data_IF_102949445875
#
_entry.id   IF_102949445875
#
_cell.length_a   1.000
_cell.length_b   1.000
_cell.length_c   1.000
_cell.angle_alpha   90.00
_cell.angle_beta   90.00
_cell.angle_gamma   90.00
#
_symmetry.space_group_name_H-M   'P 1'
#
loop_
_entity.id
_entity.type
_entity.pdbx_description
1 polymer ?
#
# COMPACT_ATOMS: atom_id res chain seq x y z
N UNK A 1 33.29 -14.73 22.85
CA UNK A 1 33.31 -14.27 21.56
C UNK A 1 33.47 -13.22 21.03
N UNK A 2 34.88 -12.93 20.31
CA UNK A 2 34.69 -11.69 20.32
C UNK A 2 34.69 -11.67 18.66
N UNK A 3 34.82 -10.27 17.77
CA UNK A 3 35.62 -10.05 16.69
C UNK A 3 36.25 -8.73 16.72
N UNK A 4 37.18 -9.21 15.40
CA UNK A 4 38.33 -8.08 15.69
C UNK A 4 38.70 -8.08 14.07
N UNK A 5 37.96 -6.60 13.49
CA UNK A 5 37.96 -6.61 12.15
C UNK A 5 37.14 -7.60 11.41
N UNK A 6 37.49 -8.16 10.24
CA UNK A 6 36.68 -9.50 10.05
C UNK A 6 37.15 -10.51 10.25
N UNK A 7 37.10 -10.58 11.55
CA UNK A 7 37.55 -11.99 11.96
C UNK A 7 36.72 -11.88 13.58
N UNK A 8 35.96 -13.66 13.31
CA UNK A 8 34.84 -13.32 14.88
C UNK A 8 35.41 -15.02 15.25
N UNK A 9 35.52 -15.12 16.60
CA UNK A 9 35.37 -16.21 16.90
C UNK A 9 35.81 -16.41 18.97
N UNK A 10 36.12 -17.24 18.94
CA UNK A 10 36.47 -17.74 20.54
C UNK A 10 38.20 -17.76 20.91
N UNK A 11 38.10 -16.89 21.78
CA UNK A 11 39.85 -16.99 21.60
C UNK A 11 39.57 -18.07 22.84
N UNK A 12 41.06 -19.09 22.45
CA UNK A 12 41.37 -20.26 22.86
C UNK A 12 42.30 -19.80 24.22
N UNK A 13 43.67 -19.00 23.66
CA UNK A 13 44.36 -19.08 24.52
C UNK A 13 45.25 -17.11 24.18
N UNK A 14 45.94 -16.53 25.01
CA UNK A 14 46.41 -15.14 25.23
C UNK A 14 47.75 -15.76 25.53
N UNK A 15 48.89 -15.68 24.42
CA UNK A 15 50.25 -15.53 24.03
C UNK A 15 50.83 -14.29 24.00
N UNK A 16 52.50 -14.27 24.46
CA UNK A 16 53.10 -13.20 24.21
C UNK A 16 52.98 -11.95 23.35
N UNK A 17 53.37 -12.72 22.28
CA UNK A 17 53.46 -12.08 20.82
C UNK A 17 51.71 -12.44 19.91
N UNK A 18 51.26 -13.46 20.32
CA UNK A 18 49.78 -13.83 19.31
C UNK A 18 48.90 -14.68 20.11
N UNK A 19 47.87 -14.45 20.11
CA UNK A 19 46.87 -14.71 20.56
C UNK A 19 45.82 -15.92 19.52
N UNK A 20 45.47 -17.08 20.19
CA UNK A 20 44.91 -17.85 19.25
C UNK A 20 43.58 -17.94 19.75
N UNK A 21 42.59 -17.59 18.42
CA UNK A 21 41.42 -17.61 18.26
C UNK A 21 40.57 -18.96 17.68
N UNK A 22 39.61 -19.74 17.74
CA UNK A 22 38.86 -20.41 17.08
C UNK A 22 37.80 -20.02 16.34
N UNK A 23 37.14 -19.85 15.23
CA UNK A 23 36.22 -19.90 14.08
C UNK A 23 34.97 -20.35 14.78
N UNK A 24 33.85 -20.00 14.10
CA UNK A 24 32.67 -21.14 14.26
C UNK A 24 32.88 -22.32 12.90
N UNK A 25 33.68 -22.05 12.00
CA UNK A 25 33.94 -23.47 11.35
C UNK A 25 34.89 -24.38 11.94
N UNK A 26 35.34 -23.71 13.08
CA UNK A 26 36.23 -24.43 14.12
C UNK A 26 37.80 -24.68 13.86
N UNK A 27 38.04 -23.58 12.84
CA UNK A 27 39.35 -23.32 12.45
C UNK A 27 39.96 -22.35 13.53
N UNK A 28 41.59 -22.62 13.20
CA UNK A 28 42.50 -21.84 14.49
C UNK A 28 43.10 -20.87 14.05
N UNK A 29 42.59 -19.60 14.12
CA UNK A 29 43.51 -18.44 13.85
C UNK A 29 44.73 -17.89 14.97
N UNK A 30 45.85 -17.78 14.74
CA UNK A 30 46.98 -17.29 15.23
C UNK A 30 46.84 -15.35 15.08
N UNK A 31 46.78 -14.85 15.75
CA UNK A 31 46.20 -13.41 15.73
C UNK A 31 47.41 -12.60 16.15
N UNK A 32 48.65 -11.56 15.71
CA UNK A 32 49.32 -11.02 16.14
C UNK A 32 48.88 -10.09 17.01
N UNK A 33 49.34 -10.02 18.60
CA UNK A 33 48.58 -8.83 19.66
C UNK A 33 48.42 -7.25 19.25
N UNK A 34 49.93 -7.09 18.44
CA UNK A 34 49.86 -5.82 17.99
C UNK A 34 48.11 -5.72 17.06
N UNK A 35 47.66 -6.77 16.20
CA UNK A 35 46.37 -6.02 15.81
C UNK A 35 45.47 -6.19 16.21
N UNK A 36 45.35 -6.00 18.11
CA UNK A 36 44.19 -5.62 18.77
C UNK A 36 44.36 -4.51 19.49
N UNK A 37 45.60 -4.03 18.98
CA UNK A 37 46.05 -2.37 19.74
C UNK A 37 45.55 -1.62 18.33
N UNK A 38 45.72 -1.97 17.25
CA UNK A 38 45.43 -1.26 15.50
C UNK A 38 44.27 -0.88 15.37
N UNK A 39 43.22 -2.19 15.71
CA UNK A 39 41.82 -2.60 15.45
C UNK A 39 41.09 -2.34 16.67
N UNK A 40 40.03 -1.91 16.59
CA UNK A 40 38.38 -1.85 17.17
C UNK A 40 38.30 -3.71 17.51
N UNK A 41 38.01 -3.75 19.16
CA UNK A 41 38.08 -5.50 19.22
C UNK A 41 36.10 -4.91 20.06
N UNK A 42 35.24 -5.83 19.21
CA UNK A 42 33.77 -6.37 19.77
C UNK A 42 33.67 -7.40 20.26
N UNK A 43 33.80 -7.33 21.45
CA UNK A 43 33.45 -8.28 23.00
C UNK A 43 32.25 -8.59 22.82
N UNK A 44 31.50 -9.44 22.17
CA UNK A 44 30.11 -9.98 22.76
C UNK A 44 29.63 -10.55 24.08
N UNK A 45 30.63 -11.02 24.81
CA UNK A 45 31.06 -11.91 25.69
C UNK A 45 31.09 -11.22 27.46
N UNK A 46 31.28 -9.90 27.22
CA UNK A 46 32.29 -9.30 28.20
C UNK A 46 31.19 -8.98 29.25
N UNK A 47 31.29 -9.00 30.41
CA UNK A 47 30.03 -8.90 31.72
C UNK A 47 29.08 -9.64 31.65
N UNK A 48 28.18 -9.69 30.11
CA UNK A 48 26.85 -9.97 30.49
C UNK A 48 26.53 -10.76 28.48
N UNK A 49 26.31 -11.37 28.48
CA UNK A 49 26.52 -12.23 27.20
C UNK A 49 25.45 -12.50 26.46
N UNK A 50 24.16 -11.50 26.56
CA UNK A 50 22.87 -11.02 26.24
C UNK A 50 23.21 -9.96 24.88
N UNK A 51 23.17 -10.52 24.03
CA UNK A 51 22.97 -9.85 22.76
C UNK A 51 21.99 -9.70 22.04
N UNK A 52 21.86 -8.41 21.23
CA UNK A 52 20.50 -7.85 20.54
C UNK A 52 20.82 -8.76 18.92
N UNK A 53 19.97 -9.51 18.54
CA UNK A 53 20.78 -9.61 17.27
C UNK A 53 18.79 -9.10 16.29
N UNK A 54 19.61 -8.55 15.38
CA UNK A 54 18.83 -7.56 13.97
C UNK A 54 18.56 -8.76 13.10
N UNK A 55 16.61 -8.64 12.28
CA UNK A 55 16.08 -9.79 11.85
C UNK A 55 15.81 -9.22 10.50
N UNK A 56 16.26 -8.36 9.49
CA UNK A 56 15.50 -7.71 8.88
C UNK A 56 14.20 -8.44 8.17
N UNK A 57 13.38 -7.95 8.02
CA UNK A 57 12.02 -8.68 6.97
C UNK A 57 11.06 -7.71 6.15
N UNK A 58 10.76 -8.38 4.66
CA UNK A 58 10.42 -7.23 4.15
C UNK A 58 8.84 -8.22 4.08
N UNK A 59 7.78 -7.44 3.63
CA UNK A 59 6.42 -7.74 3.45
C UNK A 59 5.65 -7.09 2.50
N UNK A 60 4.63 -7.07 1.25
CA UNK A 60 4.34 -6.39 0.10
C UNK A 60 3.30 -5.38 1.13
N UNK A 61 3.37 -4.43 0.09
CA UNK A 61 2.73 -2.97 0.82
C UNK A 61 1.28 -3.34 1.04
N UNK A 62 0.32 -4.56 0.46
CA UNK A 62 -1.09 -5.24 0.81
C UNK A 62 -1.16 -5.30 1.91
N UNK A 63 -0.22 -5.40 2.95
CA UNK A 63 -0.36 -6.47 3.81
C UNK A 63 -0.26 -5.92 4.95
N UNK A 64 -1.43 -6.55 6.15
CA UNK A 64 -1.97 -5.58 7.02
C UNK A 64 -0.94 -5.99 8.45
N UNK A 65 -0.46 -4.82 8.54
CA UNK A 65 0.69 -4.00 9.53
C UNK A 65 0.40 -5.01 10.56
N UNK A 66 -1.09 -4.63 11.43
CA UNK A 66 -1.44 -5.32 12.92
C UNK A 66 -1.12 -6.75 12.62
N UNK A 67 -1.85 -7.32 11.39
CA UNK A 67 -1.42 -9.22 11.50
C UNK A 67 0.19 -9.17 10.90
N UNK A 68 1.06 -8.68 10.40
CA UNK A 68 1.95 -8.99 10.26
C UNK A 68 2.78 -8.81 11.88
N UNK A 69 2.42 -7.77 12.67
CA UNK A 69 3.29 -7.57 13.96
C UNK A 69 2.76 -8.87 14.78
N UNK A 70 1.72 -9.17 14.60
CA UNK A 70 1.38 -10.21 15.75
C UNK A 70 1.96 -11.82 15.27
N UNK A 71 1.97 -12.06 14.05
CA UNK A 71 2.69 -13.28 13.33
C UNK A 71 4.05 -13.38 13.56
N UNK A 72 4.67 -12.11 13.61
CA UNK A 72 6.29 -12.40 14.00
C UNK A 72 6.87 -12.04 15.05
N UNK A 73 5.85 -11.30 16.19
CA UNK A 73 5.85 -11.41 17.50
C UNK A 73 5.99 -13.15 18.12
N UNK A 74 4.74 -13.36 17.78
CA UNK A 74 4.42 -14.86 18.41
C UNK A 74 5.61 -15.93 17.59
N UNK A 75 5.87 -15.80 16.52
CA UNK A 75 7.15 -16.54 16.34
C UNK A 75 8.40 -16.11 17.29
N UNK A 76 8.95 -14.69 17.42
CA UNK A 76 10.21 -14.49 17.89
C UNK A 76 9.57 -15.25 19.43
N UNK A 77 8.50 -14.98 20.41
CA UNK A 77 8.10 -15.59 21.55
C UNK A 77 7.99 -16.90 21.86
N UNK A 78 7.62 -18.06 21.11
CA UNK A 78 7.60 -19.06 20.98
C UNK A 78 9.20 -19.59 21.00
N UNK A 79 10.37 -19.30 20.24
CA UNK A 79 11.38 -19.70 19.85
C UNK A 79 12.55 -19.61 21.33
N UNK A 80 13.48 -21.21 21.71
CA UNK A 80 13.43 -20.75 23.30
C UNK A 80 14.89 -20.44 23.33
N UNK A 81 15.41 -20.36 22.40
CA UNK A 81 16.81 -19.19 22.37
C UNK A 81 16.69 -17.95 22.57
N UNK A 82 15.68 -17.14 22.10
CA UNK A 82 15.01 -15.60 22.08
C UNK A 82 14.41 -15.24 24.18
N UNK A 83 15.08 -14.71 24.00
CA UNK A 83 14.74 -14.21 25.54
C UNK A 83 13.45 -13.12 25.49
N UNK A 84 12.51 -13.91 26.57
CA UNK A 84 11.39 -12.83 26.94
C UNK A 84 11.04 -12.08 27.50
N UNK A 85 12.38 -11.24 28.85
CA UNK A 85 13.45 -10.70 29.29
C UNK A 85 14.79 -10.26 28.79
N UNK A 86 14.76 -8.82 27.86
CA UNK A 86 14.17 -8.19 27.42
C UNK A 86 13.45 -8.92 26.35
N UNK A 87 11.78 -8.48 25.98
CA UNK A 87 11.42 -8.69 25.14
C UNK A 87 11.62 -8.59 23.82
N UNK A 88 11.30 -9.27 22.90
CA UNK A 88 11.43 -9.00 21.53
C UNK A 88 10.40 -7.99 21.05
N UNK A 89 10.87 -7.20 20.49
CA UNK A 89 10.60 -5.96 19.52
C UNK A 89 10.55 -6.21 18.05
N UNK A 90 9.12 -5.64 17.55
CA UNK A 90 9.34 -5.40 15.90
C UNK A 90 9.15 -4.29 15.83
N UNK A 91 10.35 -3.27 14.86
CA UNK A 91 10.07 -2.14 14.39
C UNK A 91 9.80 -1.65 13.14
N UNK A 92 8.36 -0.96 12.29
CA UNK A 92 9.02 -0.82 11.48
C UNK A 92 9.77 0.12 10.81
N UNK A 93 10.52 0.42 9.49
CA UNK A 93 11.77 0.93 9.53
C UNK A 93 10.99 1.99 8.53
N UNK A 94 11.18 1.54 7.54
CA UNK A 94 10.77 2.50 6.35
C UNK A 94 9.51 1.54 5.39
N UNK A 95 9.32 2.58 4.48
CA UNK A 95 8.57 2.02 3.35
C UNK A 95 9.58 1.72 2.06
N UNK A 96 10.16 0.48 1.64
CA UNK A 96 11.00 0.04 0.44
C UNK A 96 10.61 0.11 -0.56
N UNK A 97 11.34 0.46 -1.65
CA UNK A 97 10.95 0.25 -3.19
C UNK A 97 10.19 -0.60 -3.41
N UNK A 98 9.94 -1.85 -3.17
CA UNK A 98 8.95 -3.25 -3.13
C UNK A 98 8.54 -3.73 -2.08
N UNK A 99 8.78 -3.29 -0.76
CA UNK A 99 7.97 -3.86 0.33
C UNK A 99 8.29 -2.85 1.67
N UNK A 100 7.85 -3.36 2.47
CA UNK A 100 7.40 -2.59 3.74
C UNK A 100 8.29 -3.07 4.86
N UNK A 101 9.49 -2.89 5.08
CA UNK A 101 10.88 -2.96 5.82
C UNK A 101 10.45 -2.82 7.30
N UNK A 102 10.92 -4.05 7.97
CA UNK A 102 10.17 -4.54 9.62
C UNK A 102 12.41 -4.68 9.96
N UNK A 103 12.07 -4.67 10.93
CA UNK A 103 13.14 -5.23 12.13
C UNK A 103 12.75 -5.61 12.99
N UNK A 104 13.06 -6.80 12.94
CA UNK A 104 12.68 -8.09 14.46
C UNK A 104 14.18 -7.63 15.39
N UNK A 105 13.77 -7.07 16.15
CA UNK A 105 15.20 -7.36 17.60
C UNK A 105 14.63 -7.70 18.51
N UNK A 106 15.62 -9.56 18.30
CA UNK A 106 15.87 -10.13 19.53
C UNK A 106 16.72 -10.39 20.27
N UNK A 107 16.63 -10.67 21.78
CA UNK A 107 17.50 -10.73 22.47
C UNK A 107 18.01 -12.45 23.18
N UNK A 108 19.42 -13.25 22.49
CA UNK A 108 20.15 -14.00 23.29
C UNK A 108 21.34 -13.94 24.00
N UNK A 109 21.28 -15.38 24.37
CA UNK A 109 22.41 -15.54 25.48
C UNK A 109 23.57 -16.38 24.65
N UNK A 110 23.29 -16.31 23.78
CA UNK A 110 25.08 -17.23 23.22
C UNK A 110 25.18 -16.30 22.01
N UNK A 111 26.13 -15.47 21.67
CA UNK A 111 26.11 -14.42 20.44
C UNK A 111 26.28 -15.72 18.91
N UNK A 112 27.48 -16.59 19.71
CA UNK A 112 27.75 -17.60 18.96
C UNK A 112 26.37 -18.62 17.48
N UNK A 113 25.51 -18.28 18.76
CA UNK A 113 24.49 -18.99 17.49
C UNK A 113 23.83 -17.78 16.82
N UNK A 114 23.68 -16.79 16.91
CA UNK A 114 23.26 -15.19 15.89
C UNK A 114 22.91 -15.85 14.69
N UNK A 115 23.59 -16.43 14.19
CA UNK A 115 23.57 -17.04 12.40
C UNK A 115 22.40 -18.16 11.90
N UNK A 116 22.61 -19.36 13.20
CA UNK A 116 21.65 -20.41 13.39
C UNK A 116 20.49 -19.79 13.70
N UNK A 117 20.33 -19.08 14.98
CA UNK A 117 18.91 -18.62 15.09
C UNK A 117 18.04 -17.72 14.16
N UNK A 118 18.79 -16.80 13.40
CA UNK A 118 18.32 -16.04 12.31
C UNK A 118 17.97 -16.54 11.34
N UNK A 119 18.85 -17.51 10.87
CA UNK A 119 18.36 -18.87 9.69
C UNK A 119 17.09 -19.21 10.32
N UNK A 120 16.84 -19.92 11.44
CA UNK A 120 15.46 -20.87 11.92
C UNK A 120 14.16 -20.04 12.18
N UNK A 121 14.46 -18.55 12.53
CA UNK A 121 13.94 -17.27 13.08
C UNK A 121 13.02 -17.20 11.64
N UNK A 122 14.10 -16.61 10.54
CA UNK A 122 13.57 -16.53 8.99
C UNK A 122 12.77 -17.99 8.47
N UNK A 123 12.93 -19.16 8.68
CA UNK A 123 12.27 -20.45 8.35
C UNK A 123 10.89 -20.18 8.85
N UNK A 124 10.89 -19.72 10.22
CA UNK A 124 9.46 -19.76 11.14
C UNK A 124 8.14 -18.66 11.08
N UNK A 125 8.88 -17.62 10.31
CA UNK A 125 8.79 -16.67 10.27
C UNK A 125 8.23 -16.40 8.86
N UNK A 126 8.44 -17.35 8.03
CA UNK A 126 8.09 -17.69 6.71
C UNK A 126 6.43 -18.52 6.29
N UNK A 127 6.87 -19.21 7.43
CA UNK A 127 5.28 -20.18 7.60
C UNK A 127 4.55 -19.68 8.28
N UNK A 128 4.98 -18.56 9.26
CA UNK A 128 3.51 -17.87 9.98
C UNK A 128 3.07 -17.10 9.04
N UNK A 129 4.27 -16.11 8.59
CA UNK A 129 3.46 -14.80 6.94
C UNK A 129 2.66 -15.46 6.36
N UNK A 130 2.68 -17.10 6.06
CA UNK A 130 2.38 -17.89 5.24
C UNK A 130 0.61 -17.87 5.63
N UNK A 131 1.28 -18.53 7.10
CA UNK A 131 -0.46 -18.67 7.64
C UNK A 131 -1.20 -17.84 7.59
N UNK A 132 -0.84 -16.95 7.97
CA UNK A 132 -1.73 -15.30 8.23
C UNK A 132 -2.43 -14.68 6.64
N UNK A 133 -1.77 -15.46 5.28
CA UNK A 133 -1.66 -15.04 4.32
C UNK A 133 -1.04 -13.66 3.64
N UNK A 134 -0.13 -13.71 4.45
CA UNK A 134 0.79 -12.21 3.99
C UNK A 134 1.94 -12.90 2.94
N UNK A 135 1.96 -11.97 1.76
CA UNK A 135 2.81 -12.06 0.19
C UNK A 135 3.88 -11.83 0.90
N UNK A 136 5.05 -12.33 0.77
CA UNK A 136 6.70 -11.89 0.70
C UNK A 136 6.42 -11.35 -1.03
N UNK A 137 7.00 -10.29 -0.95
CA UNK A 137 6.84 -8.96 -2.13
C UNK A 137 8.44 -9.86 -3.33
N UNK A 138 8.45 -9.87 -4.24
CA UNK A 138 8.85 -9.59 -5.06
C UNK A 138 8.68 -8.35 -5.93
N UNK A 139 10.62 -8.18 -6.08
CA UNK A 139 10.70 -6.79 -6.50
C UNK A 139 9.55 -6.61 -7.93
N UNK A 140 9.52 -5.43 -7.69
CA UNK A 140 8.02 -5.06 -9.07
C UNK A 140 8.91 -3.93 -9.53
N UNK A 141 8.80 -4.38 -11.40
CA UNK A 141 9.65 -3.56 -12.06
C UNK A 141 8.68 -2.93 -13.06
N UNK A 142 7.88 -1.60 -12.90
CA UNK A 142 7.21 -0.85 -13.69
C UNK A 142 7.58 -0.75 -15.33
N UNK A 143 7.64 -0.97 -16.21
CA UNK A 143 7.93 -1.05 -17.49
C UNK A 143 7.40 0.25 -18.32
N UNK A 144 7.95 1.03 -18.57
CA UNK A 144 6.86 1.84 -19.36
C UNK A 144 7.69 2.07 -20.51
N UNK A 145 7.30 1.61 -21.68
CA UNK A 145 7.89 1.29 -23.19
C UNK A 145 7.15 2.75 -23.82
N UNK A 146 8.24 3.35 -23.86
CA UNK A 146 7.80 4.71 -25.05
C UNK A 146 8.81 4.79 -26.30
N UNK A 147 8.37 3.40 -26.84
CA UNK A 147 8.76 3.86 -28.70
C UNK A 147 7.83 4.32 -29.71
N UNK A 148 7.97 5.55 -30.78
CA UNK A 148 6.74 5.97 -31.45
C UNK A 148 6.77 4.44 -32.65
N UNK A 149 7.83 3.39 -32.45
CA UNK A 149 7.32 3.05 -33.60
C UNK A 149 6.08 1.59 -32.68
N UNK A 150 6.47 1.09 -31.87
CA UNK A 150 5.56 0.76 -30.46
C UNK A 150 3.92 1.05 -30.51
N UNK A 151 4.03 2.41 -30.26
CA UNK A 151 2.75 3.14 -29.91
C UNK A 151 1.89 3.16 -31.48
N UNK A 152 2.93 3.25 -32.44
CA UNK A 152 2.27 3.57 -34.04
C UNK A 152 1.47 1.50 -34.26
N UNK A 153 2.19 0.90 -33.99
CA UNK A 153 2.31 -0.65 -34.28
C UNK A 153 0.69 -0.86 -33.36
N UNK A 154 0.67 -0.56 -31.94
CA UNK A 154 -0.15 -0.08 -31.16
C UNK A 154 -2.12 -0.05 -31.42
N UNK A 155 -1.56 1.55 -32.16
CA UNK A 155 -2.25 2.08 -32.85
C UNK A 155 -3.16 1.45 -33.70
N UNK A 156 -2.43 1.17 -34.84
CA UNK A 156 -2.46 0.46 -35.82
C UNK A 156 -3.43 -1.14 -35.63
N UNK A 157 -2.83 -1.93 -34.55
CA UNK A 157 -3.54 -3.08 -33.85
C UNK A 157 -4.88 -2.71 -33.63
N UNK A 158 -5.03 -1.67 -32.78
CA UNK A 158 -6.34 -1.43 -31.86
C UNK A 158 -7.32 -0.71 -33.37
N UNK A 159 -7.05 -0.07 -34.51
CA UNK A 159 -7.85 0.52 -35.66
C UNK A 159 -8.36 -0.60 -36.26
N UNK A 160 -7.47 -2.21 -36.49
CA UNK A 160 -7.91 -2.99 -37.31
C UNK A 160 -9.00 -3.98 -36.23
N UNK A 161 -8.86 -4.18 -35.03
CA UNK A 161 -9.40 -4.73 -33.88
C UNK A 161 -10.67 -4.11 -32.84
N UNK A 162 -11.22 -2.96 -33.49
CA UNK A 162 -12.11 -2.09 -32.73
C UNK A 162 -13.33 -2.47 -34.14
N UNK A 163 -14.83 -3.47 -33.24
CA UNK A 163 -15.49 -3.18 -34.08
C UNK A 163 -15.73 -1.84 -34.43
N UNK A 164 -15.84 -1.72 -36.41
CA UNK A 164 -16.49 -0.39 -37.00
C UNK A 164 -18.16 0.07 -36.04
N UNK A 165 -18.18 1.50 -35.73
CA UNK A 165 -18.90 2.13 -34.99
C UNK A 165 -20.28 1.93 -36.27
N UNK A 166 -21.17 1.13 -36.37
CA UNK A 166 -22.62 1.17 -36.53
C UNK A 166 -22.72 2.93 -37.45
N UNK A 167 -23.30 3.27 -38.53
CA UNK A 167 -23.23 4.58 -38.72
C UNK A 167 -24.66 4.50 -38.26
N UNK A 168 -25.16 5.16 -37.26
CA UNK A 168 -26.77 5.65 -36.98
C UNK A 168 -27.19 6.93 -37.84
N UNK A 169 -27.89 6.37 -39.01
CA UNK A 169 -28.38 7.30 -39.82
C UNK A 169 -29.47 8.09 -38.69
N UNK A 170 -29.16 8.95 -38.79
CA UNK A 170 -29.54 10.02 -38.47
C UNK A 170 -30.22 11.28 -39.81
N UNK A 171 -32.08 11.45 -39.13
CA UNK A 171 -32.45 12.26 -40.13
C UNK A 171 -31.86 13.51 -40.09
N UNK A 172 -31.74 14.46 -41.52
CA UNK A 172 -31.73 15.64 -41.85
C UNK A 172 -31.88 17.26 -41.46
N UNK A 173 -33.24 16.54 -40.56
CA UNK A 173 -33.34 18.38 -39.47
C UNK A 173 -32.45 18.72 -38.57
N UNK A 174 -31.27 17.81 -38.07
CA UNK A 174 -30.08 18.27 -37.07
C UNK A 174 -28.79 18.63 -37.60
N UNK A 175 -28.67 18.78 -38.68
CA UNK A 175 -27.45 19.47 -39.47
C UNK A 175 -27.34 20.98 -39.24
N UNK A 176 -28.80 21.07 -39.36
CA UNK A 176 -28.74 22.88 -39.88
C UNK A 176 -28.48 23.78 -38.56
N UNK A 177 -28.20 23.32 -37.12
CA UNK A 177 -28.94 24.32 -36.22
C UNK A 177 -26.82 23.54 -34.94
N UNK A 178 -26.33 22.89 -35.87
CA UNK A 178 -24.99 23.12 -35.54
C UNK A 178 -24.15 24.23 -36.08
N UNK A 179 -24.02 24.08 -37.69
CA UNK A 179 -23.27 24.78 -38.71
C UNK A 179 -23.86 26.56 -37.51
N UNK A 180 -24.56 26.98 -37.75
CA UNK A 180 -24.95 28.21 -36.95
C UNK A 180 -24.81 28.32 -35.44
N UNK A 181 -24.18 27.53 -34.98
CA UNK A 181 -23.26 27.70 -33.64
C UNK A 181 -21.80 27.86 -33.49
N UNK A 182 -21.30 27.55 -34.50
CA UNK A 182 -19.69 27.63 -35.24
C UNK A 182 -19.44 28.92 -35.64
N UNK A 183 -20.16 29.86 -36.21
CA UNK A 183 -20.16 31.26 -36.29
C UNK A 183 -19.88 32.20 -34.75
N UNK A 184 -20.23 32.15 -33.77
CA UNK A 184 -20.36 33.17 -32.74
C UNK A 184 -19.09 32.50 -31.71
N UNK A 185 -17.64 32.31 -32.06
CA UNK A 185 -17.14 31.63 -31.59
C UNK A 185 -15.62 32.00 -32.09
N UNK A 186 -15.52 33.59 -32.24
CA UNK A 186 -13.91 34.26 -31.78
C UNK A 186 -13.39 34.16 -30.86
N UNK A 187 -11.85 33.29 -31.36
CA UNK A 187 -11.36 32.91 -30.48
C UNK A 187 -10.38 34.61 -29.80
N UNK A 188 -9.95 35.14 -28.82
CA UNK A 188 -9.16 35.59 -28.43
C UNK A 188 -7.71 35.10 -27.68
N UNK A 189 -6.87 34.81 -28.45
CA UNK A 189 -5.61 34.45 -28.18
C UNK A 189 -4.88 35.43 -26.89
N UNK A 190 -4.34 34.60 -25.91
CA UNK A 190 -3.47 34.81 -25.04
C UNK A 190 -3.51 34.74 -23.27
N UNK A 191 -3.31 33.23 -23.06
CA UNK A 191 -2.68 32.67 -22.13
C UNK A 191 -2.35 31.28 -21.81
N UNK A 192 -0.92 30.57 -22.86
CA UNK A 192 -0.60 29.49 -23.02
C UNK A 192 0.66 29.30 -22.22
N UNK A 193 0.10 29.18 -21.21
CA UNK A 193 1.54 28.03 -20.07
C UNK A 193 0.97 26.95 -19.29
N UNK A 194 0.84 25.74 -19.93
CA UNK A 194 0.94 24.53 -19.42
C UNK A 194 -0.19 23.75 -18.25
N UNK A 195 -0.84 22.95 -19.20
CA UNK A 195 -1.06 21.80 -18.95
C UNK A 195 -1.92 21.20 -17.49
N UNK A 196 -3.32 21.06 -17.76
CA UNK A 196 -3.94 20.23 -17.33
C UNK A 196 -4.04 18.74 -18.38
N UNK A 197 -3.81 17.93 -18.40
CA UNK A 197 -4.41 16.97 -19.36
C UNK A 197 -5.63 15.45 -18.62
N UNK A 198 -6.15 15.83 -17.10
CA UNK A 198 -6.78 14.93 -16.41
C UNK A 198 -8.33 15.71 -16.10
N UNK A 199 -8.81 16.78 -16.48
CA UNK A 199 -10.24 17.31 -15.50
C UNK A 199 -10.89 17.94 -16.87
N UNK A 200 -10.50 17.38 -17.87
CA UNK A 200 -11.45 17.85 -19.04
C UNK A 200 -12.33 16.88 -19.26
N UNK A 201 -12.43 15.66 -19.04
CA UNK A 201 -13.65 14.46 -19.32
C UNK A 201 -14.73 14.89 -18.32
N UNK A 202 -14.30 15.30 -17.11
CA UNK A 202 -15.26 15.49 -16.08
C UNK A 202 -16.51 16.56 -15.82
N UNK A 203 -16.11 17.81 -17.20
CA UNK A 203 -16.83 19.16 -17.37
C UNK A 203 -18.18 19.20 -18.10
N UNK A 204 -18.31 18.05 -18.95
CA UNK A 204 -19.59 18.24 -20.12
C UNK A 204 -20.01 17.31 -19.53
N UNK A 205 -19.88 15.84 -18.74
CA UNK A 205 -21.43 14.91 -18.11
C UNK A 205 -21.70 15.79 -16.76
N UNK A 206 -21.24 16.66 -16.74
CA UNK A 206 -21.91 17.25 -15.24
C UNK A 206 -22.65 18.19 -15.30
N UNK A 207 -22.70 18.84 -16.49
CA UNK A 207 -23.88 19.70 -16.43
C UNK A 207 -25.06 20.07 -16.79
N UNK A 208 -25.34 18.52 -17.13
CA UNK A 208 -26.49 18.34 -17.50
C UNK A 208 -27.56 17.40 -16.67
N UNK A 209 -27.01 16.89 -15.06
CA UNK A 209 -27.32 16.10 -14.95
C UNK A 209 -28.05 17.50 -13.49
N UNK A 210 -29.53 17.32 -12.97
CA UNK A 210 -30.00 18.17 -11.91
C UNK A 210 -30.20 17.71 -10.83
N UNK A 211 -28.83 18.28 -9.99
CA UNK A 211 -28.37 17.34 -8.99
C UNK A 211 -29.69 17.85 -7.86
N UNK A 212 -30.32 18.78 -8.09
CA UNK A 212 -31.81 18.74 -6.40
C UNK A 212 -32.60 17.66 -7.33
N UNK A 213 -33.00 16.99 -8.22
CA UNK A 213 -33.95 16.40 -8.62
C UNK A 213 -33.03 15.03 -7.99
N UNK A 214 -32.05 14.59 -8.80
CA UNK A 214 -30.85 13.85 -8.25
C UNK A 214 -31.10 13.42 -6.58
N UNK A 215 -31.03 14.37 -5.42
CA UNK A 215 -30.74 14.23 -4.23
C UNK A 215 -32.25 13.54 -3.67
N UNK A 216 -33.67 14.45 -4.26
CA UNK A 216 -35.21 13.70 -4.00
C UNK A 216 -34.92 12.06 -4.30
N UNK A 217 -34.80 11.93 -5.51
CA UNK A 217 -35.08 10.56 -5.68
C UNK A 217 -33.92 9.37 -5.26
N UNK A 218 -32.87 9.61 -4.61
CA UNK A 218 -31.69 9.07 -3.50
C UNK A 218 -32.89 9.20 -2.24
N UNK A 219 -33.05 10.00 -1.75
CA UNK A 219 -33.80 10.34 -0.49
C UNK A 219 -35.40 9.52 -0.42
N UNK A 220 -35.90 9.80 -2.02
CA UNK A 220 -37.06 8.72 -2.04
C UNK A 220 -37.47 7.63 -1.87
N UNK A 221 -38.54 6.83 -1.60
CA UNK A 221 -39.38 5.57 -1.34
C UNK A 221 -38.21 4.41 -2.22
N UNK A 222 -37.90 4.55 -3.51
CA UNK A 222 -37.51 3.66 -4.33
C UNK A 222 -35.46 4.31 -4.53
N UNK A 223 -35.02 4.97 -3.47
CA UNK A 223 -34.13 5.39 -3.45
C UNK A 223 -33.21 4.74 -2.70
N UNK A 224 -31.80 5.36 -2.28
CA UNK A 224 -30.52 4.35 -1.42
C UNK A 224 -31.60 4.41 -0.14
N UNK A 225 -31.12 3.03 0.31
CA UNK A 225 -31.47 2.34 1.78
C UNK A 225 -31.25 3.03 2.72
N UNK A 226 -31.83 4.27 3.31
CA UNK A 226 -31.23 5.18 4.84
C UNK A 226 -31.84 4.29 5.58
N UNK A 227 -31.21 3.66 6.77
CA UNK A 227 -31.93 3.17 8.04
C UNK A 227 -30.47 3.55 9.28
N UNK A 228 -31.00 3.28 10.76
CA UNK A 228 -30.19 3.16 11.39
C UNK A 228 -29.27 2.02 11.37
N UNK A 229 -28.20 1.87 11.60
CA UNK A 229 -27.43 0.89 11.66
C UNK A 229 -26.02 0.92 12.56
N UNK A 230 -25.76 0.26 13.06
CA UNK A 230 -25.45 -0.52 14.11
C UNK A 230 -23.97 -0.97 13.42
N UNK A 231 -22.62 -0.50 13.78
CA UNK A 231 -21.53 -1.26 13.57
C UNK A 231 -20.39 -0.78 14.67
N UNK A 232 -19.64 -1.81 15.00
CA UNK A 232 -18.81 -2.06 15.93
C UNK A 232 -19.30 -1.28 17.61
N UNK A 233 -19.18 -0.08 18.16
CA UNK A 233 -19.18 -0.21 19.20
C UNK A 233 -20.86 1.22 19.41
N UNK A 234 -20.68 1.62 18.37
CA UNK A 234 -21.38 2.82 17.40
C UNK A 234 -23.31 2.31 16.97
N UNK A 235 -23.70 3.44 17.07
CA UNK A 235 -25.20 3.22 16.66
C UNK A 235 -25.15 4.68 15.48
N UNK A 236 -25.44 4.47 13.92
CA UNK A 236 -25.03 5.26 13.52
C UNK A 236 -26.38 5.56 12.31
N UNK A 237 -27.23 6.72 13.00
CA UNK A 237 -28.57 6.96 12.33
C UNK A 237 -28.40 7.42 11.24
N UNK A 238 -29.73 6.97 10.21
CA UNK A 238 -30.36 7.80 9.22
C UNK A 238 -28.74 7.44 8.33
N UNK A 239 -28.34 6.47 8.17
CA UNK A 239 -27.28 6.54 7.05
C UNK A 239 -27.37 5.62 6.11
N UNK A 240 -26.62 5.64 4.89
CA UNK A 240 -26.69 4.46 3.91
C UNK A 240 -24.99 4.31 3.29
N UNK A 241 -25.07 3.20 2.35
CA UNK A 241 -23.96 2.09 2.39
C UNK A 241 -23.61 2.71 0.81
N UNK A 242 -22.60 3.58 1.24
CA UNK A 242 -21.89 3.27 -0.56
C UNK A 242 -21.61 2.44 -1.72
N UNK A 243 -21.84 1.33 -1.51
CA UNK A 243 -22.04 -0.09 -2.64
C UNK A 243 -23.07 0.33 -2.89
N UNK A 244 -24.49 0.12 -2.04
CA UNK A 244 -25.44 0.30 -2.26
C UNK A 244 -25.72 1.64 -3.09
N UNK A 245 -25.57 2.49 -2.92
CA UNK A 245 -25.39 4.44 -3.75
C UNK A 245 -25.03 3.80 -5.08
N UNK A 246 -23.95 2.96 -5.28
CA UNK A 246 -23.37 2.80 -6.17
C UNK A 246 -24.24 2.56 -7.02
N UNK A 247 -24.37 0.99 -6.68
CA UNK A 247 -25.84 0.00 -7.50
C UNK A 247 -26.90 0.64 -7.74
N UNK A 248 -27.52 1.51 -6.95
CA UNK A 248 -28.60 2.40 -7.27
C UNK A 248 -28.42 3.37 -8.30
N UNK A 249 -27.71 4.07 -8.52
CA UNK A 249 -27.18 4.94 -9.62
C UNK A 249 -26.80 4.21 -10.96
N UNK A 250 -26.34 3.10 -10.52
CA UNK A 250 -25.80 2.14 -12.16
C UNK A 250 -27.53 1.52 -12.98
N UNK A 251 -28.49 1.64 -11.82
CA UNK A 251 -29.76 1.22 -12.09
C UNK A 251 -30.54 2.04 -12.36
N UNK A 252 -31.23 3.26 -11.77
CA UNK A 252 -31.56 4.66 -12.21
C UNK A 252 -31.14 5.43 -13.36
N UNK A 253 -30.40 5.61 -13.26
CA UNK A 253 -29.95 6.41 -13.93
C UNK A 253 -28.86 6.29 -14.93
N UNK A 254 -28.49 5.14 -14.90
CA UNK A 254 -27.96 4.09 -16.62
C UNK A 254 -26.09 4.55 -16.19
N UNK A 255 -26.02 5.06 -15.32
CA UNK A 255 -24.21 5.47 -15.18
C UNK A 255 -23.35 3.89 -15.30
N UNK A 256 -22.39 4.14 -15.49
CA UNK A 256 -20.99 3.12 -15.93
C UNK A 256 -20.54 3.34 -14.35
N UNK A 257 -20.03 2.41 -14.04
CA UNK A 257 -19.46 2.29 -12.44
C UNK A 257 -18.35 3.73 -11.88
N UNK A 258 -17.34 4.44 -13.00
CA UNK A 258 -16.71 5.43 -13.11
C UNK A 258 -17.48 6.33 -12.49
N UNK A 259 -18.42 6.64 -13.54
CA UNK A 259 -19.18 7.73 -13.18
C UNK A 259 -20.23 7.75 -12.04
N UNK A 260 -20.54 6.90 -11.69
CA UNK A 260 -21.60 6.21 -10.02
C UNK A 260 -20.36 7.01 -8.99
N UNK A 261 -18.87 6.69 -9.42
CA UNK A 261 -18.28 6.90 -8.38
C UNK A 261 -17.74 8.44 -8.49
N UNK A 262 -17.81 8.90 -9.65
CA UNK A 262 -17.69 10.57 -9.87
C UNK A 262 -18.36 11.34 -9.27
N UNK A 263 -19.78 10.77 -9.42
CA UNK A 263 -21.28 11.34 -9.21
C UNK A 263 -21.17 11.71 -7.46
N UNK A 264 -21.00 10.07 -6.83
CA UNK A 264 -20.66 10.19 -5.87
C UNK A 264 -19.66 11.31 -5.16
N UNK A 265 -18.95 11.35 -5.55
CA UNK A 265 -17.42 12.74 -4.98
C UNK A 265 -17.71 13.96 -5.21
N UNK A 266 -18.25 13.95 -6.21
CA UNK A 266 -18.94 15.60 -6.51
C UNK A 266 -19.95 15.51 -5.53
N UNK A 267 -20.82 14.88 -4.91
CA UNK A 267 -22.11 15.31 -3.93
C UNK A 267 -21.43 15.46 -2.63
N UNK A 268 -20.17 14.93 -2.14
CA UNK A 268 -19.36 14.85 -1.39
C UNK A 268 -18.47 16.43 -1.35
N UNK A 269 -18.29 16.56 -2.22
CA UNK A 269 -17.77 18.56 -2.71
C UNK A 269 -18.60 19.13 -2.61
N UNK A 270 -19.89 18.95 -2.76
CA UNK A 270 -20.73 20.08 -2.94
C UNK A 270 -21.48 19.96 -1.75
N UNK A 271 -21.12 19.22 -0.38
CA UNK A 271 -21.27 19.32 0.51
C UNK A 271 -23.08 18.23 0.78
N UNK A 272 -23.33 17.64 -0.14
CA UNK A 272 -24.68 17.43 -0.03
C UNK A 272 -25.22 15.88 0.72
N UNK A 273 -23.51 15.17 1.00
CA UNK A 273 -23.49 14.16 1.49
C UNK A 273 -22.12 13.86 2.12
N UNK A 274 -21.97 13.07 3.43
CA UNK A 274 -20.69 13.11 4.00
C UNK A 274 -20.64 11.75 4.60
N UNK A 275 -19.24 11.40 4.30
CA UNK A 275 -18.64 10.05 5.46
C UNK A 275 -18.82 10.16 6.65
N UNK A 276 -19.47 9.17 7.50
CA UNK A 276 -19.98 9.50 8.51
C UNK A 276 -19.01 9.52 9.28
N UNK A 277 -17.89 8.78 9.29
CA UNK A 277 -16.51 9.08 9.80
C UNK A 277 -15.63 10.22 9.79
N UNK A 278 -16.37 10.83 8.31
CA UNK A 278 -15.60 12.41 7.37
C UNK A 278 -13.63 12.01 7.05
N UNK A 279 -13.69 10.22 6.86
CA UNK A 279 -12.11 9.87 6.40
C UNK A 279 -11.45 9.89 5.30
N UNK A 280 -12.79 10.13 4.72
CA UNK A 280 -12.65 9.30 2.89
C UNK A 280 -13.28 9.97 2.08
N UNK A 281 -13.07 10.13 1.20
CA UNK A 281 -13.80 10.86 -0.22
C UNK A 281 -15.05 8.95 -0.29
N UNK A 282 -15.71 9.35 -1.57
CA UNK A 282 -16.97 8.72 -1.91
C UNK A 282 -15.95 7.20 -2.50
N UNK A 283 -16.68 6.07 -1.86
CA UNK A 283 -15.79 4.60 -2.54
C UNK A 283 -16.99 3.90 -2.74
N UNK A 284 -17.22 2.90 -3.75
CA UNK A 284 -17.93 1.98 -4.09
C UNK A 284 -17.86 0.47 -2.95
N UNK A 285 -17.51 1.05 -1.77
CA UNK A 285 -17.69 0.03 -0.75
C UNK A 285 -18.75 -0.03 0.19
N UNK A 286 -18.69 -1.16 1.36
CA UNK A 286 -19.56 -0.87 2.69
C UNK A 286 -19.00 -0.25 3.49
N UNK A 287 -19.33 1.50 3.26
CA UNK A 287 -19.14 2.74 4.12
C UNK A 287 -19.88 3.05 4.38
N UNK A 288 -20.41 3.68 5.33
CA UNK A 288 -21.40 4.44 5.75
C UNK A 288 -21.53 6.35 5.20
N UNK A 289 -22.46 6.55 4.74
CA UNK A 289 -22.51 7.79 4.24
C UNK A 289 -24.03 8.16 4.70
N UNK A 290 -24.40 10.12 4.83
CA UNK A 290 -25.46 10.19 5.49
C UNK A 290 -25.59 11.31 4.36
N UNK A 291 -26.88 11.99 4.17
CA UNK A 291 -26.85 13.39 3.84
C UNK A 291 -26.51 14.26 4.88
N UNK A 292 -25.97 15.14 4.52
CA UNK A 292 -26.57 16.86 5.50
C UNK A 292 -28.22 17.01 5.62
N UNK A 293 -28.74 17.39 6.85
CA UNK A 293 -30.05 17.57 6.83
C UNK A 293 -30.29 18.74 6.59
N UNK A 294 -30.43 19.03 5.55
CA UNK A 294 -31.45 20.34 5.57
C UNK A 294 -32.26 21.24 6.38
N UNK A 295 -32.18 21.98 7.34
CA UNK A 295 -32.12 23.07 7.77
C UNK A 295 -33.21 23.42 7.34
#
# INVERSE_FOLDING_TARGET
>A
FIQVGNLEGIVKRIGLRSTYITTLDKISLIVPNSRFLENEVLNWSHNNPVSRVKVPIGVAYGSEIKLVRKAILEVAKSHPEVLLNPSPQLWFQEFGDSSLNFDLLVWIREPQKKHKLKSELNYRIEVSLRKYGIEIPFPQRDLHLKSPEIEQMIQTWMQKNTPQSVELYYPHSFAHKLESKISDLQLDEEDNSKISTRDNIDSEILNNIDIDTLIKEMRGSHGVTIKDRRHRWGIYSKCFVGSEAVKWLMRTQNFNLQEAISIGQLLINRGLIHHVLDKHGFKNEYLFYSFYEEE
#
